data_IF_585151293817
#
_entry.id   IF_585151293817
#
_cell.length_a   1.000
_cell.length_b   1.000
_cell.length_c   1.000
_cell.angle_alpha   90.00
_cell.angle_beta   90.00
_cell.angle_gamma   90.00
#
_symmetry.space_group_name_H-M   'P 1'
#
loop_
_entity.id
_entity.type
_entity.pdbx_description
1 polymer ?
#
# COMPACT_ATOMS: atom_id res chain seq x y z
N UNK A 1 -1.44 9.89 -10.34
CA UNK A 1 -0.93 10.69 -9.75
C UNK A 1 0.94 10.52 -8.91
N UNK A 2 1.60 11.35 -9.48
CA UNK A 2 2.64 11.58 -9.00
C UNK A 2 3.47 12.87 -7.76
N UNK A 3 3.78 11.85 -6.82
CA UNK A 3 4.04 12.51 -5.42
C UNK A 3 5.70 12.62 -4.75
N UNK A 4 5.58 13.20 -4.15
CA UNK A 4 7.36 12.86 -3.38
C UNK A 4 7.06 12.30 -2.62
N UNK A 5 5.76 12.23 -1.91
CA UNK A 5 5.47 11.64 -0.50
C UNK A 5 3.69 11.71 -0.27
N UNK A 6 3.07 10.46 -0.23
CA UNK A 6 1.96 10.96 0.22
C UNK A 6 1.79 9.47 2.16
N UNK A 7 1.35 10.81 2.80
CA UNK A 7 0.93 10.46 3.78
C UNK A 7 -0.89 9.84 4.08
N UNK A 8 -0.66 8.62 4.20
CA UNK A 8 -2.65 7.74 4.91
C UNK A 8 -1.51 7.01 6.09
N UNK A 9 -1.18 7.65 7.05
CA UNK A 9 -1.11 7.57 8.64
C UNK A 9 -2.28 7.57 9.29
N UNK A 10 -2.43 6.68 10.41
CA UNK A 10 -3.34 7.82 11.64
C UNK A 10 -4.92 7.90 11.42
N UNK A 11 -4.93 6.05 10.78
CA UNK A 11 -6.38 5.74 10.24
C UNK A 11 -6.83 6.56 9.44
N UNK A 12 -5.82 6.57 8.08
CA UNK A 12 -6.11 7.06 6.87
C UNK A 12 -6.88 5.98 5.85
N UNK A 13 -7.41 6.92 5.09
CA UNK A 13 -8.67 5.51 4.08
C UNK A 13 -8.57 6.07 2.72
N UNK A 14 -7.65 5.20 1.82
CA UNK A 14 -7.85 5.28 0.61
C UNK A 14 -8.40 3.93 0.36
N UNK A 15 -9.36 4.33 -0.86
CA UNK A 15 -10.73 3.23 -1.50
C UNK A 15 -10.83 3.47 -3.14
N UNK A 16 -10.24 2.37 -3.46
CA UNK A 16 -10.49 2.49 -5.19
C UNK A 16 -11.30 1.15 -5.57
N UNK A 17 -12.03 1.27 -6.90
CA UNK A 17 -12.10 0.17 -7.67
C UNK A 17 -11.14 -0.52 -8.36
N UNK A 18 -9.78 -0.37 -8.24
CA UNK A 18 -8.95 -0.13 -9.44
C UNK A 18 -7.86 1.04 -8.90
N UNK A 19 -6.70 0.82 -8.67
CA UNK A 19 -5.60 1.68 -8.26
C UNK A 19 -4.41 1.50 -8.85
N UNK A 20 -3.43 2.43 -9.86
CA UNK A 20 -2.34 2.58 -9.97
C UNK A 20 -1.90 3.95 -9.01
N UNK A 21 -0.87 3.49 -8.18
CA UNK A 21 -0.30 4.34 -7.26
C UNK A 21 1.02 4.76 -7.51
N UNK A 22 1.57 6.08 -8.06
CA UNK A 22 2.97 6.38 -8.09
C UNK A 22 2.98 7.49 -6.95
N UNK A 23 4.52 7.12 -6.12
CA UNK A 23 4.50 7.82 -5.13
C UNK A 23 6.06 7.76 -4.69
N UNK A 24 6.82 8.76 -3.98
CA UNK A 24 7.87 8.60 -3.53
C UNK A 24 8.06 7.83 -1.89
N UNK A 25 7.69 8.31 -0.81
CA UNK A 25 7.77 7.25 0.40
C UNK A 25 6.00 7.34 0.39
N UNK A 26 5.93 6.42 0.63
CA UNK A 26 3.99 6.46 1.34
C UNK A 26 4.30 5.31 2.54
N UNK A 27 3.52 6.31 3.57
CA UNK A 27 3.11 6.21 4.79
C UNK A 27 2.07 5.71 5.22
N UNK A 28 1.49 4.27 5.46
CA UNK A 28 0.31 4.02 5.53
C UNK A 28 -0.08 3.11 7.10
N UNK A 29 1.20 3.60 7.88
CA UNK A 29 0.83 2.92 9.81
C UNK A 29 0.28 3.77 10.28
N UNK A 30 0.37 3.16 11.56
CA UNK A 30 -0.51 3.74 12.34
C UNK A 30 -2.66 3.45 11.85
N UNK A 31 -2.95 2.40 12.02
CA UNK A 31 -4.05 1.64 11.52
C UNK A 31 -4.28 2.20 9.62
N UNK A 32 -3.51 2.89 8.95
CA UNK A 32 -3.97 3.02 7.75
C UNK A 32 -4.49 2.34 6.42
N UNK A 33 -5.10 2.45 5.84
CA UNK A 33 -5.83 1.89 5.09
C UNK A 33 -5.27 2.11 3.39
N UNK A 34 -5.28 1.06 2.89
CA UNK A 34 -5.08 1.28 1.30
C UNK A 34 -5.74 0.04 0.75
N UNK A 35 -7.07 0.52 0.14
CA UNK A 35 -8.29 -0.88 -0.30
C UNK A 35 -8.61 -0.54 -1.57
N UNK A 36 -8.14 -1.41 -2.56
CA UNK A 36 -8.79 -1.58 -3.65
C UNK A 36 -9.75 -2.74 -3.66
N UNK A 37 -10.80 -2.31 -4.56
CA UNK A 37 -12.11 -3.72 -5.14
C UNK A 37 -11.47 -4.33 -6.20
N UNK A 38 -10.73 -3.70 -7.39
CA UNK A 38 -9.96 -4.27 -8.49
C UNK A 38 -8.52 -4.47 -8.28
N UNK A 39 -7.83 -4.13 -8.99
CA UNK A 39 -6.50 -4.98 -9.21
C UNK A 39 -5.09 -3.46 -8.44
N UNK A 40 -4.53 -3.69 -7.39
CA UNK A 40 -3.73 -2.69 -7.08
C UNK A 40 -2.31 -2.56 -7.63
N UNK A 41 -2.21 -1.49 -8.36
CA UNK A 41 -0.55 -1.30 -8.54
C UNK A 41 0.30 -0.14 -7.45
N UNK A 42 1.19 -0.78 -7.22
CA UNK A 42 1.57 0.78 -5.92
C UNK A 42 3.39 0.59 -6.64
N UNK A 43 3.66 1.31 -7.11
CA UNK A 43 4.85 1.51 -7.40
C UNK A 43 5.68 3.03 -6.36
N UNK A 44 6.32 2.82 -5.25
CA UNK A 44 6.76 3.41 -4.26
C UNK A 44 8.53 3.27 -4.14
N UNK A 45 8.74 4.47 -3.63
CA UNK A 45 10.25 4.36 -2.83
C UNK A 45 10.12 3.42 -1.39
N UNK A 46 10.45 4.39 -0.11
CA UNK A 46 10.46 3.12 1.29
C UNK A 46 8.39 3.55 1.25
N UNK A 47 7.85 2.05 1.92
CA UNK A 47 6.69 2.20 2.36
C UNK A 47 6.67 1.60 3.28
N UNK A 48 6.03 2.55 4.39
CA UNK A 48 5.55 2.15 5.95
C UNK A 48 4.22 1.98 5.84
N UNK A 49 3.87 0.12 6.19
CA UNK A 49 2.83 -0.11 6.72
C UNK A 49 2.73 -0.71 8.22
N UNK A 50 3.78 -0.42 8.62
CA UNK A 50 3.66 -0.35 9.92
C UNK A 50 2.39 -0.37 11.20
N UNK A 51 2.56 -0.88 12.74
CA UNK A 51 1.66 -0.26 13.23
C UNK A 51 0.42 -0.61 12.54
N UNK A 52 -0.07 -1.89 12.83
CA UNK A 52 -1.72 -2.34 11.90
C UNK A 52 -1.72 -1.54 10.54
N UNK A 53 -0.91 -0.82 10.03
CA UNK A 53 -1.09 -0.73 8.77
C UNK A 53 -1.57 -1.59 7.93
N UNK A 54 -2.42 -1.24 7.33
CA UNK A 54 -3.40 -2.43 5.62
C UNK A 54 -3.11 -1.80 4.74
N UNK A 55 -2.47 -2.76 3.23
CA UNK A 55 -2.29 -2.47 2.07
C UNK A 55 -3.23 -3.21 1.53
N UNK A 56 -4.38 -3.42 0.31
CA UNK A 56 -4.97 -4.86 0.25
C UNK A 56 -5.54 -4.66 -1.18
N UNK A 57 -6.04 -5.59 -1.65
CA UNK A 57 -6.59 -5.88 -3.32
C UNK A 57 -8.00 -6.74 -3.41
N UNK A 58 -8.85 -6.68 -3.43
CA UNK A 58 -10.17 -7.84 -3.90
C UNK A 58 -9.39 -8.42 -5.40
N UNK A 59 -8.30 -8.28 -5.72
CA UNK A 59 -7.70 -9.09 -6.86
C UNK A 59 -6.42 -9.27 -6.79
N UNK A 60 -5.50 -9.06 -7.97
CA UNK A 60 -4.22 -8.64 -8.06
C UNK A 60 -3.54 -7.64 -7.68
N UNK A 61 -2.36 -7.90 -6.71
CA UNK A 61 -1.70 -6.93 -5.83
C UNK A 61 -0.51 -6.95 -6.62
N UNK A 62 0.03 -5.62 -7.12
CA UNK A 62 1.55 -5.22 -7.40
C UNK A 62 2.09 -4.20 -6.75
N UNK A 63 3.35 -4.75 -5.91
CA UNK A 63 3.98 -3.77 -5.44
C UNK A 63 5.54 -3.71 -6.21
N UNK A 64 5.73 -2.45 -6.94
CA UNK A 64 7.20 -2.39 -7.21
C UNK A 64 7.98 -1.29 -6.06
N UNK A 65 8.87 -1.29 -4.69
CA UNK A 65 8.97 -0.55 -4.08
C UNK A 65 10.45 -0.79 -3.34
N UNK A 66 11.40 -0.02 -2.97
CA UNK A 66 12.65 0.35 -2.91
C UNK A 66 12.55 -0.18 -1.35
N UNK A 67 11.83 -0.26 -0.28
CA UNK A 67 11.57 -1.02 0.74
C UNK A 67 10.34 -0.68 1.30
N UNK A 68 9.95 -1.86 2.45
CA UNK A 68 8.91 -2.20 2.42
C UNK A 68 8.85 -2.56 4.38
N UNK A 69 8.25 -1.83 5.14
CA UNK A 69 7.94 -2.29 6.70
C UNK A 69 6.82 -2.66 6.66
N UNK A 70 6.41 -4.23 7.53
CA UNK A 70 5.25 -4.37 7.76
C UNK A 70 5.07 -4.69 9.34
N UNK A 71 5.88 -4.25 10.08
CA UNK A 71 6.53 -4.99 11.56
C UNK A 71 5.09 -4.37 12.35
N UNK A 72 4.94 -4.52 13.89
CA UNK A 72 4.27 -4.33 14.42
C UNK A 72 2.47 -4.18 14.16
N UNK A 73 2.20 -5.90 13.41
CA UNK A 73 1.08 -6.44 12.69
C UNK A 73 0.75 -5.72 11.50
N UNK A 74 1.26 -5.00 11.16
CA UNK A 74 1.25 -4.61 9.00
C UNK A 74 0.91 -5.79 8.38
N UNK A 75 0.36 -5.31 7.32
CA UNK A 75 -0.46 -6.33 6.59
C UNK A 75 -0.58 -5.87 4.94
N UNK A 76 -0.08 -6.80 4.40
CA UNK A 76 -0.24 -6.44 2.76
C UNK A 76 -0.77 -7.59 2.16
N UNK A 77 -2.08 -7.74 1.80
CA UNK A 77 -2.62 -8.79 0.91
C UNK A 77 -3.41 -8.66 -0.13
N UNK A 78 -3.21 -9.88 -1.04
CA UNK A 78 -4.25 -9.81 -2.37
C UNK A 78 -5.17 -10.69 -2.00
N UNK A 79 -6.74 -10.61 -2.85
CA UNK A 79 -7.16 -11.97 -3.19
C UNK A 79 -7.24 -12.50 -4.02
N UNK A 80 -6.15 -12.34 -5.12
CA UNK A 80 -5.98 -13.11 -5.99
C UNK A 80 -4.24 -13.03 -6.23
N UNK A 81 -3.20 -13.09 -7.65
CA UNK A 81 -2.21 -13.09 -6.95
C UNK A 81 -1.41 -12.04 -6.22
N UNK A 82 -0.31 -11.99 -5.15
CA UNK A 82 0.48 -10.86 -4.93
C UNK A 82 1.90 -10.83 -5.63
N UNK A 83 2.35 -9.94 -6.00
CA UNK A 83 3.73 -9.63 -6.81
C UNK A 83 4.31 -8.24 -5.76
N UNK A 84 5.70 -9.10 -5.22
CA UNK A 84 6.29 -7.89 -4.67
C UNK A 84 7.62 -8.17 -5.23
N UNK A 85 8.14 -7.03 -5.87
CA UNK A 85 9.57 -6.27 -6.65
C UNK A 85 10.12 -5.47 -5.39
N UNK A 86 11.09 -5.57 -5.14
CA UNK A 86 11.95 -5.52 -3.28
C UNK A 86 13.74 -4.65 -3.74
#
# INVERSE_FOLDING_TARGET
>A
LTSASLDNSQSGRIASKGLVLTTGVFDNHQDGRLISTGTLQLNAGQVNNSEAGRIASAMALTAVVTGLDQTSDGRLYGNGDVSLDL
#
